data_IF_180154063533
#
_entry.id   IF_180154063533
#
_cell.length_a   1.000
_cell.length_b   1.000
_cell.length_c   1.000
_cell.angle_alpha   90.00
_cell.angle_beta   90.00
_cell.angle_gamma   90.00
#
_symmetry.space_group_name_H-M   'P 1'
#
loop_
_entity.id
_entity.type
_entity.pdbx_description
1 polymer ?
#
# COMPACT_ATOMS: atom_id res chain seq x y z
N UNK A 1 14.22 -4.30 11.39
CA UNK A 1 12.82 -3.17 11.63
C UNK A 1 11.77 -4.46 11.43
N UNK A 2 11.27 -4.13 11.96
CA UNK A 2 9.86 -4.68 12.02
C UNK A 2 8.73 -3.96 11.66
N UNK A 3 8.07 -4.57 11.16
CA UNK A 3 6.66 -3.90 10.84
C UNK A 3 6.95 -3.14 9.32
N UNK A 4 7.15 -3.97 8.51
CA UNK A 4 7.33 -3.85 7.26
C UNK A 4 5.99 -3.83 6.63
N UNK A 5 5.23 -4.31 6.68
CA UNK A 5 3.97 -4.89 6.53
C UNK A 5 2.63 -3.54 6.77
N UNK A 6 3.26 -3.67 8.59
CA UNK A 6 2.75 -1.94 8.87
C UNK A 6 2.67 -0.78 8.02
N UNK A 7 4.32 -0.82 8.06
CA UNK A 7 4.27 0.63 7.15
C UNK A 7 4.00 0.60 5.30
N UNK A 8 3.55 -0.32 5.00
CA UNK A 8 2.90 -0.38 3.93
C UNK A 8 1.63 -0.09 3.88
N UNK A 9 1.44 -0.94 4.99
CA UNK A 9 -0.64 -0.26 5.56
C UNK A 9 -0.91 1.14 5.75
N UNK A 10 0.14 1.44 6.36
CA UNK A 10 -0.36 2.62 6.61
C UNK A 10 -0.14 3.65 5.20
N UNK A 11 1.02 3.56 4.74
CA UNK A 11 1.35 4.41 3.76
C UNK A 11 -0.10 3.98 1.92
N UNK A 12 -0.72 2.81 2.30
CA UNK A 12 -1.79 2.69 1.20
C UNK A 12 -2.96 3.61 1.61
N UNK A 13 -3.18 3.21 3.28
CA UNK A 13 -4.24 4.00 3.95
C UNK A 13 -3.91 5.61 3.74
N UNK A 14 -3.11 6.13 3.82
CA UNK A 14 -2.38 7.27 3.43
C UNK A 14 -2.94 7.88 2.17
N UNK A 15 -2.40 7.35 1.10
CA UNK A 15 -2.26 7.43 -0.18
C UNK A 15 -3.91 7.59 -1.05
N UNK A 16 -4.45 6.41 -0.23
CA UNK A 16 -6.22 6.37 -0.30
C UNK A 16 -6.66 7.60 0.05
N UNK A 17 -6.63 7.42 1.35
CA UNK A 17 -7.40 8.94 1.98
C UNK A 17 -6.71 10.46 1.39
N UNK A 18 -5.65 10.49 0.73
CA UNK A 18 -5.07 11.89 0.26
C UNK A 18 -5.68 11.92 -1.06
N UNK A 19 -5.96 10.72 -1.77
CA UNK A 19 -7.10 10.77 -3.00
C UNK A 19 -8.19 11.12 -2.74
N UNK A 20 -8.94 10.60 -1.69
CA UNK A 20 -10.74 10.84 -1.23
C UNK A 20 -10.88 9.84 -1.52
N UNK A 21 -10.79 8.99 -1.37
CA UNK A 21 -11.02 7.91 -2.15
C UNK A 21 -11.70 7.03 -0.77
N UNK A 22 -12.87 6.35 -0.88
CA UNK A 22 -13.34 5.10 -0.11
C UNK A 22 -12.27 3.91 -0.40
N UNK A 23 -12.56 3.07 0.76
CA UNK A 23 -12.04 1.83 0.35
C UNK A 23 -12.61 0.77 -0.79
N UNK A 24 -13.92 0.64 -0.67
CA UNK A 24 -14.63 0.71 -2.37
C UNK A 24 -14.39 0.56 -3.47
N UNK A 25 -13.93 2.18 -3.48
CA UNK A 25 -13.39 3.06 -4.25
C UNK A 25 -11.82 2.29 -4.86
N UNK A 26 -10.90 2.34 -3.57
CA UNK A 26 -9.95 1.94 -4.02
C UNK A 26 -9.79 0.42 -4.66
N UNK A 27 -10.53 -0.31 -3.92
CA UNK A 27 -10.64 -1.63 -4.34
C UNK A 27 -11.16 -1.81 -5.82
N UNK A 28 -12.11 -1.06 -6.22
CA UNK A 28 -12.45 -1.25 -8.02
C UNK A 28 -11.07 -0.87 -8.59
N UNK A 29 -10.43 -0.10 -7.90
CA UNK A 29 -9.29 0.47 -8.65
C UNK A 29 -8.36 -0.59 -9.12
N UNK A 30 -8.29 -1.43 -8.62
CA UNK A 30 -7.34 -2.42 -8.68
C UNK A 30 -7.60 -3.85 -8.43
N UNK A 31 -9.03 -3.73 -9.32
CA UNK A 31 -9.68 -4.82 -9.58
C UNK A 31 -9.75 -5.87 -7.89
N UNK A 32 -10.22 -5.15 -6.86
CA UNK A 32 -10.55 -6.40 -5.70
C UNK A 32 -11.12 -6.28 -5.13
N UNK A 33 -11.51 -6.61 -4.05
CA UNK A 33 -12.83 -6.46 -3.15
C UNK A 33 -12.63 -5.68 -1.74
N UNK A 34 -13.31 -5.16 -1.08
CA UNK A 34 -13.47 -4.60 -0.05
C UNK A 34 -12.29 -4.94 1.57
N UNK A 35 -12.72 -6.41 1.50
CA UNK A 35 -12.31 -7.32 2.08
C UNK A 35 -10.68 -7.25 2.20
N UNK A 36 -10.28 -7.21 1.00
CA UNK A 36 -8.74 -7.24 1.26
C UNK A 36 -8.58 -6.11 1.33
N UNK A 37 -8.88 -5.06 0.89
CA UNK A 37 -8.23 -3.67 1.24
C UNK A 37 -8.05 -3.87 2.23
N UNK A 38 -9.12 -3.70 3.18
CA UNK A 38 -9.32 -3.51 4.67
C UNK A 38 -8.55 -4.89 5.24
N UNK A 39 -7.67 -5.54 4.91
CA UNK A 39 -6.98 -6.58 5.52
C UNK A 39 -5.42 -6.08 5.19
N UNK A 40 -5.43 -5.45 3.88
CA UNK A 40 -3.94 -4.63 3.45
C UNK A 40 -3.79 -3.46 4.18
N UNK A 41 -4.70 -2.62 4.58
CA UNK A 41 -4.42 -1.50 5.56
C UNK A 41 -4.51 -2.02 7.09
N UNK A 42 -4.79 -3.20 7.73
CA UNK A 42 -4.58 -4.00 8.46
C UNK A 42 -2.81 -4.14 8.73
N UNK A 43 -2.55 -4.54 8.21
CA UNK A 43 -1.06 -5.24 7.79
C UNK A 43 -1.14 -6.55 7.38
N UNK A 44 -1.99 -7.22 6.84
CA UNK A 44 -2.61 -8.70 7.11
C UNK A 44 -2.68 -8.56 5.01
N UNK A 45 -1.40 -9.67 5.06
CA UNK A 45 -0.96 -10.59 3.52
C UNK A 45 -0.69 -9.06 2.26
N UNK A 46 -0.01 -7.97 2.38
CA UNK A 46 0.20 -7.38 1.91
C UNK A 46 1.61 -7.22 1.71
N UNK A 47 1.76 -7.87 0.17
CA UNK A 47 3.00 -7.74 -0.70
C UNK A 47 3.44 -6.33 -1.22
N UNK A 48 5.03 -6.30 -1.09
CA UNK A 48 5.39 -5.72 -1.93
C UNK A 48 5.05 -4.96 -2.88
N UNK A 49 4.80 -6.39 -4.04
CA UNK A 49 4.43 -6.06 -5.28
C UNK A 49 2.79 -5.32 -5.03
N UNK A 50 1.85 -5.94 -4.56
CA UNK A 50 0.60 -5.29 -4.41
C UNK A 50 0.69 -3.92 -3.92
N UNK A 51 1.41 -3.60 -2.73
CA UNK A 51 1.63 -1.84 -2.71
C UNK A 51 1.93 -1.44 -3.78
N UNK A 52 2.98 -1.78 -4.62
CA UNK A 52 3.21 -0.84 -5.84
C UNK A 52 2.38 -1.19 -6.76
N UNK A 53 1.65 -2.25 -7.11
CA UNK A 53 0.39 -2.11 -7.92
C UNK A 53 -0.77 -0.92 -7.49
N UNK A 54 -0.74 -0.85 -6.22
CA UNK A 54 -1.65 0.16 -5.25
C UNK A 54 -1.17 1.33 -5.51
N UNK A 55 -0.14 1.94 -5.66
CA UNK A 55 0.27 3.28 -5.08
C UNK A 55 0.30 3.16 -6.83
N UNK A 56 1.03 2.88 -8.14
CA UNK A 56 0.65 3.15 -9.10
C UNK A 56 -0.59 3.33 -9.69
N UNK A 57 -1.50 2.73 -9.42
CA UNK A 57 -2.65 2.50 -9.93
C UNK A 57 -3.03 4.37 -8.75
N UNK A 58 -2.92 4.86 -7.94
CA UNK A 58 -3.41 5.82 -7.34
C UNK A 58 -2.17 7.05 -7.98
N UNK A 59 -1.64 6.59 -8.69
CA UNK A 59 -0.56 7.90 -9.62
C UNK A 59 0.66 8.47 -8.74
N UNK A 60 0.87 7.71 -8.02
CA UNK A 60 2.27 7.53 -7.12
C UNK A 60 3.38 7.08 -7.46
N UNK A 61 4.41 7.81 -7.46
CA UNK A 61 5.79 7.17 -7.52
C UNK A 61 6.42 6.57 -6.84
N UNK A 62 6.93 5.36 -6.44
CA UNK A 62 7.52 4.55 -5.26
C UNK A 62 9.28 4.86 -5.18
N UNK A 63 9.77 5.57 -4.81
CA UNK A 63 11.46 5.19 -4.69
C UNK A 63 11.88 5.09 -3.28
N UNK A 64 12.69 3.46 -3.82
CA UNK A 64 13.17 2.68 -2.76
C UNK A 64 14.89 3.20 -2.84
N UNK A 65 15.27 3.32 -1.69
CA UNK A 65 17.08 3.96 -1.65
C UNK A 65 17.58 2.13 -0.35
N UNK A 66 17.99 1.65 -1.15
CA UNK A 66 18.63 0.55 -0.37
C UNK A 66 20.45 1.10 -0.33
N UNK A 67 20.61 1.20 1.13
CA UNK A 67 21.73 1.25 1.18
C UNK A 67 23.05 0.02 1.50
N UNK A 68 23.98 0.16 1.43
CA UNK A 68 25.22 -0.72 1.88
C UNK A 68 25.22 -0.71 2.93
N UNK A 69 25.71 -2.09 3.86
CA UNK A 69 25.59 -2.70 5.02
C UNK A 69 26.60 -1.65 5.83
N UNK A 70 27.00 -1.79 5.71
CA UNK A 70 27.90 -1.46 6.70
C UNK A 70 28.62 -1.08 6.67
N UNK A 71 28.71 -1.23 7.02
CA UNK A 71 29.00 -0.82 7.58
C UNK A 71 29.36 -0.63 7.96
#
# INVERSE_FOLDING_TARGET
MEATEMTLARLIKTMRTAEDLKQSELAEAVYSDVSSICRWEHGENITWYKFLEIAHTLGYTVDVEVRGGQQ
#
